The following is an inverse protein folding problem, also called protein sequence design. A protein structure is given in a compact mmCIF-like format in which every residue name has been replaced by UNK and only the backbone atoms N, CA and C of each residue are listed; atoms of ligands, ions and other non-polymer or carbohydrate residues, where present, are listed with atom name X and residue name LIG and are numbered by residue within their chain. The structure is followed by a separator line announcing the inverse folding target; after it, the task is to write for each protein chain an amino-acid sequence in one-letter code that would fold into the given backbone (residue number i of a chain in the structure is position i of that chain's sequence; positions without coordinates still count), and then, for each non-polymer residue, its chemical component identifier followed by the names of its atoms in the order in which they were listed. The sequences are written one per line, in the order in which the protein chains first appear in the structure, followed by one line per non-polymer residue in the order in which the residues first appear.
data_IF_869500821254
#
_entry.id   IF_869500821254
#
_cell.length_a   1.000
_cell.length_b   1.000
_cell.length_c   1.000
_cell.angle_alpha   90.00
_cell.angle_beta   90.00
_cell.angle_gamma   90.00
#
_symmetry.space_group_name_H-M   'P 1'
#
loop_
_entity.id
_entity.type
_entity.pdbx_description
1 polymer ?
#
# COMPACT_ATOMS: atom_id res chain seq x y z
N UNK A 1 -55.96 11.19 5.24
CA UNK A 1 -55.84 9.77 5.56
C UNK A 1 -54.89 9.88 5.20
N UNK A 2 -54.02 9.18 6.64
CA UNK A 2 -52.64 8.21 6.29
C UNK A 2 -52.22 7.35 5.66
N UNK A 3 -51.16 6.97 5.18
CA UNK A 3 -50.38 5.24 5.54
C UNK A 3 -49.58 5.55 3.89
N UNK A 4 -48.50 5.62 4.02
CA UNK A 4 -47.42 4.87 4.46
C UNK A 4 -46.91 3.58 3.98
N UNK A 5 -45.94 3.50 3.35
CA UNK A 5 -44.71 2.42 3.45
C UNK A 5 -44.09 2.33 2.02
N UNK A 6 -43.01 2.53 2.01
CA UNK A 6 -41.45 2.08 1.97
C UNK A 6 -41.38 1.06 1.57
N UNK A 7 -40.30 0.79 0.56
CA UNK A 7 -39.66 -0.05 -0.36
C UNK A 7 -37.66 0.94 0.00
N UNK A 8 -37.61 0.60 1.19
CA UNK A 8 -35.98 0.66 0.85
C UNK A 8 -35.22 -0.18 1.78
N UNK A 9 -34.35 -1.41 0.86
CA UNK A 9 -33.78 -2.24 1.06
C UNK A 9 -32.59 -2.49 0.44
N UNK A 10 -31.47 -2.12 0.68
CA UNK A 10 -30.40 -2.61 1.05
C UNK A 10 -29.57 -3.49 0.20
N UNK A 11 -28.67 -2.87 -0.29
CA UNK A 11 -27.16 -3.35 -0.64
C UNK A 11 -26.51 -3.45 0.15
N UNK A 12 -26.25 -4.29 1.19
CA UNK A 12 -25.04 -4.29 1.95
C UNK A 12 -23.94 -3.73 1.58
N UNK A 13 -23.22 -3.16 2.76
CA UNK A 13 -22.25 -2.96 3.22
C UNK A 13 -21.13 -4.26 3.27
N UNK A 14 -19.99 -4.44 2.69
CA UNK A 14 -18.76 -4.65 2.86
C UNK A 14 -17.58 -3.57 2.15
N UNK A 15 -17.95 -2.55 2.93
CA UNK A 15 -17.12 -0.96 3.29
C UNK A 15 -16.82 -1.30 4.68
N UNK A 16 -15.98 -2.38 4.91
CA UNK A 16 -15.04 -2.12 6.15
C UNK A 16 -14.33 -0.63 6.45
N UNK A 17 -15.37 -0.05 6.51
CA UNK A 17 -14.82 0.78 6.99
C UNK A 17 -14.04 0.57 8.51
N UNK A 18 -12.62 0.26 8.39
CA UNK A 18 -11.85 -0.03 9.44
C UNK A 18 -11.44 1.73 9.80
N UNK A 19 -12.34 2.30 11.16
CA UNK A 19 -11.65 3.73 11.53
C UNK A 19 -10.29 3.68 11.61
N UNK A 20 -9.82 4.47 10.96
CA UNK A 20 -8.73 5.34 10.91
C UNK A 20 -9.11 6.87 11.07
N UNK A 21 -8.36 7.06 12.15
CA UNK A 21 -8.17 8.97 12.38
C UNK A 21 -7.51 9.46 11.81
N UNK A 22 -8.79 10.27 11.23
CA UNK A 22 -9.21 11.81 10.95
C UNK A 22 -7.97 12.36 9.19
N UNK A 23 -6.91 11.71 9.02
CA UNK A 23 -6.23 11.92 7.79
C UNK A 23 -6.81 11.66 6.72
N UNK A 24 -6.85 12.99 6.64
CA UNK A 24 -7.24 13.14 4.85
C UNK A 24 -5.99 12.59 3.83
N UNK A 25 -6.31 11.10 3.19
CA UNK A 25 -5.20 10.75 2.52
C UNK A 25 -5.18 11.48 0.99
N UNK A 26 -3.92 11.35 0.26
CA UNK A 26 -3.84 11.78 -0.43
C UNK A 26 -3.72 10.81 -1.42
N UNK A 27 -3.89 10.52 -2.97
CA UNK A 27 -4.31 9.78 -4.15
C UNK A 27 -3.25 9.22 -4.02
N UNK A 28 -2.06 9.62 -3.85
CA UNK A 28 -0.56 7.96 -3.79
C UNK A 28 -0.85 7.59 -2.08
N UNK A 29 -0.86 8.00 -1.56
CA UNK A 29 -1.19 7.43 0.10
C UNK A 29 -2.56 6.64 0.30
N UNK A 30 -3.64 6.95 -0.81
CA UNK A 30 -4.54 6.34 -0.71
C UNK A 30 -4.38 4.36 -1.65
N UNK A 31 -3.62 5.46 -2.74
CA UNK A 31 -3.04 3.84 -4.04
C UNK A 31 -2.36 2.90 -3.23
N UNK A 32 -1.51 3.50 -1.59
CA UNK A 32 -0.63 2.42 -1.05
C UNK A 32 -1.87 1.39 -0.20
N UNK A 33 -2.94 2.15 0.23
CA UNK A 33 -3.75 1.34 0.51
C UNK A 33 -4.35 0.13 0.04
N UNK A 34 -4.35 1.15 -1.15
CA UNK A 34 -4.97 -0.15 -2.38
C UNK A 34 -4.53 -1.34 -2.81
N UNK A 35 -3.01 -0.94 -3.07
CA UNK A 35 -1.97 -2.06 -3.19
C UNK A 35 -1.70 -2.83 -1.95
N UNK A 36 -1.64 -2.71 -0.62
CA UNK A 36 -1.72 -3.44 0.10
C UNK A 36 -3.01 -4.27 0.54
N UNK A 37 -4.00 -4.07 0.31
CA UNK A 37 -5.62 -5.12 0.26
C UNK A 37 -5.63 -5.73 -0.88
N UNK A 38 -5.34 -5.04 -2.35
CA UNK A 38 -6.01 -5.50 -3.27
C UNK A 38 -4.44 -6.80 -3.72
N UNK A 39 -3.32 -6.44 -3.47
CA UNK A 39 -1.82 -6.54 -4.48
C UNK A 39 -1.40 -7.52 -2.95
N UNK A 40 -1.20 -7.06 -2.26
CA UNK A 40 -0.29 -7.69 -1.03
C UNK A 40 -1.20 -8.74 -0.17
N UNK A 41 -2.64 -8.49 0.42
CA UNK A 41 -3.23 -9.40 1.03
C UNK A 41 -4.64 -9.76 0.56
N UNK A 42 -5.02 -9.54 -0.68
CA UNK A 42 -5.76 -10.22 -1.35
C UNK A 42 -5.65 -11.18 -1.93
N UNK A 43 -6.76 -12.58 -2.48
CA UNK A 43 -6.84 -13.51 -3.13
C UNK A 43 -7.36 -13.84 -5.09
N UNK A 44 -7.56 -12.24 -5.19
CA UNK A 44 -8.36 -12.19 -6.66
C UNK A 44 -7.27 -12.39 -7.52
N UNK A 45 -7.20 -13.16 -8.35
CA UNK A 45 -5.92 -13.00 -9.18
C UNK A 45 -6.17 -11.69 -10.37
N UNK A 46 -7.27 -12.08 -10.52
CA UNK A 46 -7.74 -10.89 -11.48
C UNK A 46 -7.44 -9.20 -10.77
N UNK A 47 -7.80 -9.29 -9.70
CA UNK A 47 -8.03 -7.98 -9.19
C UNK A 47 -6.46 -7.47 -9.32
N UNK A 48 -5.92 -8.33 -9.20
CA UNK A 48 -3.88 -8.67 -8.79
C UNK A 48 -3.54 -7.84 -10.12
N UNK A 49 -4.13 -8.67 -11.38
CA UNK A 49 -3.14 -8.33 -12.42
C UNK A 49 -3.75 -7.07 -13.08
N UNK A 50 -4.75 -6.40 -12.77
CA UNK A 50 -5.17 -5.38 -13.67
C UNK A 50 -4.71 -4.06 -12.40
N UNK A 51 -4.81 -4.40 -11.35
CA UNK A 51 -3.83 -3.85 -10.28
C UNK A 51 -2.25 -3.64 -10.88
N UNK A 52 -1.83 -3.93 -11.05
CA UNK A 52 -0.52 -4.31 -11.58
C UNK A 52 -0.17 -3.06 -13.01
N UNK A 53 -1.30 -3.65 -14.07
CA UNK A 53 -1.43 -3.11 -15.39
C UNK A 53 -1.81 -1.53 -15.34
N UNK A 54 -2.93 -1.14 -14.08
CA UNK A 54 -3.28 0.22 -14.33
C UNK A 54 -2.10 1.27 -13.49
N UNK A 55 -1.32 0.51 -11.68
CA UNK A 55 -1.00 1.70 -11.38
C UNK A 55 0.54 1.09 -11.69
N UNK A 56 1.11 0.29 -11.63
CA UNK A 56 2.78 0.07 -11.69
C UNK A 56 3.35 0.87 -12.72
N UNK A 57 4.74 1.03 -12.88
CA UNK A 57 5.23 1.50 -14.34
C UNK A 57 5.78 0.90 -14.94
N UNK A 58 5.64 0.75 -16.24
CA UNK A 58 5.96 -0.04 -17.04
C UNK A 58 7.35 -1.30 -17.26
N UNK A 59 8.17 -1.01 -17.13
CA UNK A 59 9.47 -1.46 -16.59
C UNK A 59 9.25 -2.52 -15.25
N UNK A 60 8.32 -1.54 -14.26
CA UNK A 60 8.32 -2.53 -12.81
C UNK A 60 7.42 -3.88 -13.26
N UNK A 61 6.47 -3.80 -13.97
CA UNK A 61 5.08 -4.67 -14.18
C UNK A 61 6.20 -6.09 -14.17
N UNK A 62 6.90 -6.59 -14.90
CA UNK A 62 7.76 -7.83 -14.81
C UNK A 62 7.63 -8.28 -13.83
N UNK A 63 8.06 -7.54 -12.49
CA UNK A 63 8.49 -7.94 -10.74
C UNK A 63 7.33 -8.25 -10.30
N UNK A 64 6.58 -7.08 -10.67
CA UNK A 64 5.08 -7.13 -9.80
C UNK A 64 4.52 -8.60 -10.30
N UNK A 65 4.43 -8.99 -11.68
CA UNK A 65 3.73 -9.98 -11.91
C UNK A 65 4.99 -11.11 -11.82
N UNK A 66 5.67 -11.10 -11.37
CA UNK A 66 6.92 -12.88 -10.75
C UNK A 66 6.43 -12.66 -9.63
N UNK A 67 6.38 -11.77 -9.01
CA UNK A 67 5.66 -12.06 -7.42
C UNK A 67 4.17 -12.59 -7.30
N UNK A 68 3.88 -12.28 -8.07
CA UNK A 68 2.34 -13.08 -8.07
C UNK A 68 2.32 -14.60 -8.45
N UNK A 69 3.58 -15.12 -8.89
CA UNK A 69 3.75 -16.02 -9.48
C UNK A 69 4.19 -16.93 -7.85
N UNK A 70 5.19 -16.55 -6.81
CA UNK A 70 5.81 -16.91 -6.00
C UNK A 70 4.47 -17.83 -4.95
N UNK A 71 4.83 -18.93 -4.70
CA UNK A 71 3.75 -19.15 -3.81
C UNK A 71 3.52 -18.80 -2.36
N UNK A 72 4.83 -18.49 -1.34
CA UNK A 72 4.82 -18.11 -0.39
C UNK A 72 4.30 -16.28 -0.17
N UNK A 73 3.30 -15.92 -0.24
CA UNK A 73 3.06 -14.85 -0.12
C UNK A 73 3.01 -13.65 1.05
N UNK A 74 3.39 -14.55 1.91
CA UNK A 74 3.49 -14.39 3.74
C UNK A 74 4.34 -13.20 4.03
N UNK A 75 5.23 -13.08 3.46
CA UNK A 75 6.11 -11.94 3.62
C UNK A 75 6.03 -10.95 3.38
N UNK A 76 4.83 -10.88 2.33
CA UNK A 76 4.39 -9.59 2.15
C UNK A 76 3.13 -9.31 2.62
N UNK A 77 2.27 -10.20 3.43
CA UNK A 77 1.09 -9.56 3.80
C UNK A 77 1.25 -8.57 5.05
N UNK A 78 0.77 -7.03 5.15
CA UNK A 78 0.66 -6.55 6.14
C UNK A 78 -1.22 -5.92 6.20
N UNK A 79 -1.38 -6.34 7.61
CA UNK A 79 -2.60 -6.50 8.07
C UNK A 79 -2.78 -4.76 8.80
N UNK A 80 -3.63 -4.28 8.87
CA UNK A 80 -4.48 -3.08 9.13
C UNK A 80 -3.37 -1.82 8.90
N UNK A 81 -3.18 -1.54 7.58
CA UNK A 81 -2.11 -0.69 7.19
C UNK A 81 -2.34 0.61 7.45
N UNK A 82 -1.50 1.35 7.65
CA UNK A 82 -1.86 3.17 8.25
C UNK A 82 -0.58 3.68 7.36
N UNK A 83 -1.29 4.27 6.54
CA UNK A 83 -0.37 5.91 5.94
C UNK A 83 0.63 6.45 6.92
N UNK A 84 1.41 6.69 7.50
CA UNK A 84 2.29 7.37 8.29
C UNK A 84 2.35 8.69 7.91
N UNK A 85 3.79 8.86 6.62
CA UNK A 85 3.73 10.36 6.04
C UNK A 85 4.13 9.74 4.91
N UNK A 86 4.16 10.87 3.71
CA UNK A 86 4.73 11.15 2.45
C UNK A 86 5.40 12.26 2.40
N UNK A 87 6.99 11.88 1.23
CA UNK A 87 7.53 12.51 1.06
C UNK A 87 7.56 13.22 -0.29
N UNK A 88 7.90 14.34 -0.64
CA UNK A 88 8.67 14.39 -2.33
C UNK A 88 10.02 14.15 -2.19
N UNK A 89 10.33 13.12 -3.50
CA UNK A 89 11.62 12.52 -4.23
C UNK A 89 12.41 13.52 -4.91
N UNK A 90 12.95 14.14 -4.98
CA UNK A 90 13.59 15.14 -5.72
C UNK A 90 15.03 14.71 -6.46
N UNK A 91 14.78 14.23 -7.71
CA UNK A 91 15.87 13.89 -8.61
C UNK A 91 15.93 14.68 -9.54
N UNK A 92 17.07 15.31 -10.20
CA UNK A 92 17.33 15.95 -11.25
C UNK A 92 16.31 15.85 -12.25
N UNK A 93 16.04 14.58 -12.92
CA UNK A 93 15.03 14.72 -13.83
C UNK A 93 13.82 14.10 -13.88
N UNK A 94 13.03 13.69 -12.74
CA UNK A 94 12.07 12.80 -12.47
C UNK A 94 11.69 13.12 -11.37
N UNK A 95 10.70 13.74 -10.61
CA UNK A 95 9.70 13.95 -9.15
C UNK A 95 9.25 11.95 -8.95
N UNK A 96 9.69 12.16 -8.20
CA UNK A 96 9.20 10.88 -7.00
C UNK A 96 8.03 11.50 -5.97
N UNK A 97 7.90 10.25 -5.25
CA UNK A 97 6.92 10.32 -4.02
C UNK A 97 7.24 9.01 -3.31
N UNK A 98 8.03 9.33 -1.97
CA UNK A 98 7.93 8.23 -1.29
C UNK A 98 6.70 7.82 0.13
N UNK A 99 6.29 6.63 -0.09
CA UNK A 99 5.14 6.99 1.27
C UNK A 99 5.38 5.84 2.52
N UNK A 100 5.53 6.12 3.33
CA UNK A 100 5.46 5.01 4.13
C UNK A 100 4.32 4.65 4.97
N UNK A 101 4.27 3.67 5.35
CA UNK A 101 3.24 2.72 5.70
C UNK A 101 3.59 1.62 7.04
N UNK A 102 2.99 1.54 7.88
CA UNK A 102 2.59 0.68 9.11
C UNK A 102 1.60 -0.60 9.13
N UNK A 103 2.05 -1.19 9.88
CA UNK A 103 1.04 -2.47 9.82
C UNK A 103 1.64 -3.86 10.55
N UNK A 104 0.61 -4.55 10.40
CA UNK A 104 1.25 -6.04 10.77
C UNK A 104 1.40 -7.27 9.76
N UNK A 105 2.93 -7.48 10.09
CA UNK A 105 2.71 -8.74 9.39
C UNK A 105 2.06 -9.96 9.85
N UNK A 106 2.48 -11.13 8.67
CA UNK A 106 1.53 -12.70 8.58
C UNK A 106 1.82 -13.00 9.80
N UNK A 107 2.57 -12.59 11.35
CA UNK A 107 3.14 -13.21 12.49
C UNK A 107 2.49 -11.98 13.40
N UNK A 108 1.77 -11.32 13.01
CA UNK A 108 1.37 -10.10 13.97
C UNK A 108 2.69 -9.13 14.78
N UNK A 109 4.05 -9.04 14.00
CA UNK A 109 4.88 -8.39 14.18
C UNK A 109 4.74 -7.14 13.82
N UNK A 110 4.90 -5.76 14.40
CA UNK A 110 4.96 -4.44 13.22
C UNK A 110 6.16 -4.22 12.44
N UNK A 111 5.29 -3.72 11.41
CA UNK A 111 6.28 -3.91 10.37
C UNK A 111 5.75 -2.67 9.61
N UNK A 112 6.39 -2.00 8.94
CA UNK A 112 6.73 -0.60 7.90
C UNK A 112 7.18 -1.10 6.80
N UNK A 113 6.87 -0.32 5.85
CA UNK A 113 7.32 -0.74 4.40
C UNK A 113 7.37 0.63 3.91
N UNK A 114 7.95 1.26 2.63
CA UNK A 114 8.07 2.43 1.67
C UNK A 114 7.43 1.93 0.48
N UNK A 115 6.70 2.60 0.11
CA UNK A 115 6.34 2.77 -1.68
C UNK A 115 6.78 3.56 -2.13
N UNK A 116 7.35 3.26 -3.23
CA UNK A 116 7.92 4.86 -4.12
C UNK A 116 7.30 4.86 -5.21
N UNK A 117 7.14 6.23 -5.75
CA UNK A 117 6.13 6.42 -7.12
C UNK A 117 7.15 7.18 -7.98
N UNK A 118 6.97 7.77 -9.27
CA UNK A 118 7.44 7.98 -9.85
C UNK A 118 6.30 8.88 -11.07
N UNK A 119 6.08 9.65 -11.23
CA UNK A 119 4.68 10.54 -11.15
C UNK A 119 4.02 9.79 -10.48
N UNK A 120 2.69 9.54 -10.95
CA UNK A 120 1.42 8.97 -10.71
C UNK A 120 1.79 7.15 -10.78
N UNK A 121 2.58 6.64 -10.85
CA UNK A 121 3.31 5.20 -11.06
C UNK A 121 3.65 4.64 -10.36
N UNK A 122 3.40 3.22 -9.35
CA UNK A 122 4.28 2.80 -8.70
C UNK A 122 5.62 2.07 -9.30
N UNK A 123 6.59 2.42 -8.68
CA UNK A 123 7.85 1.90 -8.98
C UNK A 123 8.37 0.78 -8.26
N UNK A 124 8.05 1.10 -7.12
CA UNK A 124 8.98 -0.12 -6.17
C UNK A 124 8.22 -0.29 -4.20
N UNK A 125 8.47 -1.52 -3.61
CA UNK A 125 8.10 -1.64 -2.29
C UNK A 125 9.61 -1.52 -1.65
N UNK A 126 10.06 -1.03 -0.90
CA UNK A 126 10.97 -1.31 0.13
C UNK A 126 11.12 -1.98 1.62
N UNK A 127 11.73 -2.91 1.86
CA UNK A 127 11.42 -3.59 3.30
C UNK A 127 12.79 -3.30 4.18
N UNK A 128 12.66 -3.41 5.81
CA UNK A 128 13.80 -3.12 6.46
C UNK A 128 14.99 -3.87 6.19
N UNK A 129 14.33 -5.54 6.15
CA UNK A 129 14.59 -6.94 6.28
C UNK A 129 14.93 -7.29 5.08
N UNK A 130 15.13 -6.67 3.97
CA UNK A 130 15.51 -7.13 2.48
C UNK A 130 16.98 -7.50 2.59
N UNK A 131 17.51 -8.71 2.24
CA UNK A 131 18.60 -9.32 2.48
C UNK A 131 19.73 -8.25 1.49
N UNK A 132 19.73 -7.77 0.50
CA UNK A 132 20.21 -6.94 -0.37
C UNK A 132 19.81 -5.50 -0.58
N UNK A 133 19.06 -4.95 -0.20
CA UNK A 133 18.32 -3.71 -0.45
C UNK A 133 17.77 -2.77 0.83
N UNK A 134 18.23 -3.63 1.63
CA UNK A 134 18.07 -2.57 3.29
C UNK A 134 18.84 -1.29 2.74
N UNK A 135 20.06 -0.96 2.26
CA UNK A 135 20.80 0.22 2.10
C UNK A 135 19.84 1.36 1.49
N UNK A 136 18.88 0.87 0.63
CA UNK A 136 17.99 2.10 -0.05
C UNK A 136 17.06 2.00 1.17
N UNK A 137 16.31 0.86 1.60
CA UNK A 137 15.05 1.39 2.73
C UNK A 137 15.70 2.03 3.59
N UNK A 138 17.06 1.90 4.51
CA UNK A 138 17.11 2.91 5.49
C UNK A 138 17.68 4.37 5.00
N UNK A 139 18.09 4.58 3.71
CA UNK A 139 18.82 5.79 3.42
C UNK A 139 17.40 6.63 3.19
N UNK A 140 16.28 5.94 2.21
CA UNK A 140 14.96 6.55 2.12
C UNK A 140 14.10 6.45 3.34
N UNK A 141 14.18 6.10 4.93
CA UNK A 141 13.71 5.93 5.76
C UNK A 141 14.12 7.00 6.67
N UNK A 142 15.47 7.10 6.31
CA UNK A 142 15.81 8.70 6.94
C UNK A 142 15.28 9.77 6.67
N UNK A 143 14.70 9.69 5.55
CA UNK A 143 13.92 11.18 4.92
C UNK A 143 12.61 11.58 5.56
N UNK A 144 11.99 10.68 6.30
CA UNK A 144 10.89 11.17 6.68
C UNK A 144 11.08 11.17 8.33
N UNK A 145 10.27 12.51 8.94
CA UNK A 145 10.01 13.07 10.26
C UNK A 145 9.98 12.09 11.23
N UNK A 146 8.95 11.02 10.69
CA UNK A 146 7.83 9.75 11.57
C UNK A 146 9.04 8.75 12.33
N UNK A 147 9.05 9.18 13.29
CA UNK A 147 9.97 8.83 14.34
C UNK A 147 10.45 6.97 13.84
N UNK A 148 11.37 6.77 14.26
CA UNK A 148 11.38 4.91 14.21
C UNK A 148 11.17 4.04 15.59
N UNK A 149 10.09 3.56 15.44
CA UNK A 149 9.64 2.66 16.61
C UNK A 149 10.07 1.61 16.85
N UNK A 150 11.24 1.37 17.88
CA UNK A 150 12.00 0.40 18.23
C UNK A 150 10.82 -0.56 18.94
N UNK A 151 11.14 -1.43 17.79
CA UNK A 151 10.26 -2.77 18.36
C UNK A 151 11.34 -3.55 19.24
#
# INVERSE_FOLDING_TARGET
MRKFLSILIVILLVGVLSACNGKTLNAKEQLVLDYINIFNNGTDKEAKNKFVEENCLPESKPLFLLALKVNNQKERILKDPEVLESIDLEDSEKKGTAVLVKGKNSDGIDSERIVVFIGDKMGMELFPNAKDENKNYEKLRSAFKTPIEQT
#
